data_IF_274852720169
#
_entry.id   IF_274852720169
#
_cell.length_a   1.000
_cell.length_b   1.000
_cell.length_c   1.000
_cell.angle_alpha   90.00
_cell.angle_beta   90.00
_cell.angle_gamma   90.00
#
_symmetry.space_group_name_H-M   'P 1'
#
loop_
_entity.id
_entity.type
_entity.pdbx_description
1 polymer ?
#
# COMPACT_ATOMS: atom_id res chain seq x y z
N UNK A 1 -1.18 32.05 2.27
CA UNK A 1 -1.75 32.80 3.49
C UNK A 1 -2.32 31.80 4.09
N UNK A 2 -1.69 31.16 5.13
CA UNK A 2 -2.13 30.26 5.77
C UNK A 2 -2.74 31.01 7.32
N UNK A 3 -4.27 30.55 7.18
CA UNK A 3 -4.29 30.81 9.20
C UNK A 3 -5.71 29.80 9.44
N UNK A 4 -5.37 28.90 10.05
CA UNK A 4 -5.81 28.22 11.60
C UNK A 4 -5.00 27.46 12.48
N UNK A 5 -5.42 27.80 13.47
CA UNK A 5 -4.87 27.23 14.89
C UNK A 5 -3.99 28.61 15.52
N UNK A 6 -4.60 29.44 16.06
CA UNK A 6 -4.23 30.22 17.48
C UNK A 6 -5.24 29.66 18.23
N UNK A 7 -4.70 29.19 19.70
CA UNK A 7 -5.10 28.83 21.20
C UNK A 7 -3.98 28.92 21.76
N UNK A 8 -3.66 29.57 22.68
CA UNK A 8 -2.55 29.44 24.08
C UNK A 8 -2.83 28.96 25.05
N UNK A 9 -1.84 27.85 26.06
CA UNK A 9 -2.21 27.81 27.22
C UNK A 9 -2.97 27.05 28.23
N UNK A 10 -2.75 26.04 28.56
CA UNK A 10 -3.60 25.46 30.39
C UNK A 10 -2.53 23.86 30.23
N UNK A 11 -1.83 24.03 30.99
CA UNK A 11 -0.32 23.40 31.17
C UNK A 11 -0.77 21.55 31.80
N UNK A 12 0.06 20.89 31.62
CA UNK A 12 0.15 19.49 32.18
C UNK A 12 1.10 18.46 31.84
N UNK A 13 2.24 18.49 32.23
CA UNK A 13 3.93 18.49 31.44
C UNK A 13 4.20 16.81 31.85
N UNK A 14 3.43 15.77 31.24
CA UNK A 14 4.16 14.27 31.22
C UNK A 14 3.50 13.80 30.03
N UNK A 15 3.23 14.20 28.70
CA UNK A 15 3.42 13.82 27.59
C UNK A 15 4.26 14.64 26.53
N UNK A 16 5.30 14.65 26.54
CA UNK A 16 6.58 14.92 25.52
C UNK A 16 6.05 14.67 23.99
N UNK A 17 5.23 15.52 23.50
CA UNK A 17 4.82 15.28 21.88
C UNK A 17 6.23 15.45 21.05
N UNK A 18 6.20 14.38 20.62
CA UNK A 18 7.34 14.31 19.40
C UNK A 18 6.78 15.60 18.37
N UNK A 19 7.74 16.28 18.01
CA UNK A 19 7.47 17.15 17.21
C UNK A 19 6.58 16.43 16.14
N UNK A 20 5.55 17.57 15.18
CA UNK A 20 4.87 17.67 14.29
C UNK A 20 6.05 17.71 13.76
N UNK A 21 6.79 16.59 12.86
CA UNK A 21 7.63 16.73 11.65
C UNK A 21 7.63 15.09 11.03
N UNK A 22 6.84 15.16 9.83
CA UNK A 22 6.39 14.54 8.53
C UNK A 22 5.58 14.10 8.88
N UNK A 23 3.91 14.54 8.46
CA UNK A 23 3.35 13.70 7.49
C UNK A 23 4.10 12.62 6.92
N UNK A 24 4.60 11.45 7.21
CA UNK A 24 4.81 10.55 6.47
C UNK A 24 3.88 10.56 5.72
N UNK A 25 3.88 11.15 4.41
CA UNK A 25 2.95 10.36 3.18
C UNK A 25 3.10 9.14 3.19
N UNK A 26 1.63 8.29 3.70
CA UNK A 26 1.21 7.06 3.66
C UNK A 26 1.25 6.75 2.24
N UNK A 27 2.07 6.21 1.62
CA UNK A 27 2.19 5.62 0.53
C UNK A 27 1.75 4.23 -0.07
N UNK A 28 0.50 4.38 0.38
CA UNK A 28 -0.01 2.87 0.58
C UNK A 28 0.07 2.18 -0.99
N UNK A 29 0.44 1.23 -0.86
CA UNK A 29 1.24 0.26 -2.29
C UNK A 29 -0.38 -0.64 -1.74
N UNK A 30 -1.15 -0.13 -3.17
CA UNK A 30 -2.42 -1.24 -3.58
C UNK A 30 -1.12 -2.22 -4.44
N UNK A 31 -0.53 -2.46 -4.98
CA UNK A 31 0.14 -3.52 -5.44
C UNK A 31 1.02 -4.66 -4.53
N UNK A 32 1.53 -4.23 -3.78
CA UNK A 32 2.07 -4.84 -2.85
C UNK A 32 1.61 -5.85 -2.07
N UNK A 33 2.18 -6.79 -2.44
CA UNK A 33 1.49 -8.31 -1.85
C UNK A 33 2.62 -9.33 -1.43
N UNK A 34 2.38 -9.79 -0.31
CA UNK A 34 2.96 -11.42 -0.20
C UNK A 34 2.27 -12.59 -0.55
N UNK A 35 2.65 -13.31 -1.49
CA UNK A 35 2.02 -14.08 -2.45
C UNK A 35 1.57 -15.55 -1.02
N UNK A 36 0.59 -15.83 -0.99
CA UNK A 36 -0.32 -16.72 -0.56
C UNK A 36 -0.27 -16.20 0.80
N UNK A 37 -0.54 -15.31 0.87
CA UNK A 37 -0.70 -14.66 2.87
C UNK A 37 -2.12 -14.63 2.78
N UNK A 38 -2.74 -14.73 3.35
CA UNK A 38 -4.91 -14.26 3.76
C UNK A 38 -4.58 -14.40 5.14
N UNK A 39 -4.72 -13.39 5.86
CA UNK A 39 -5.32 -12.80 6.77
C UNK A 39 -6.42 -12.99 7.18
N UNK A 40 -7.33 -13.31 8.30
CA UNK A 40 -8.48 -13.49 8.93
C UNK A 40 -8.96 -12.48 9.56
N UNK A 41 -10.43 -12.30 9.43
CA UNK A 41 -10.94 -11.24 10.28
C UNK A 41 -10.98 -12.00 12.31
N UNK A 42 -10.73 -10.76 13.00
CA UNK A 42 -10.33 -11.04 13.96
C UNK A 42 -12.29 -11.57 14.75
N UNK A 43 -12.61 -12.63 14.88
CA UNK A 43 -13.70 -12.85 15.49
C UNK A 43 -14.22 -13.12 17.37
N UNK A 44 -14.81 -12.35 17.76
CA UNK A 44 -14.96 -12.32 19.41
C UNK A 44 -15.40 -13.65 19.88
N UNK A 45 -15.69 -14.71 19.13
CA UNK A 45 -15.92 -15.72 19.47
C UNK A 45 -14.78 -17.21 19.60
N UNK A 46 -13.52 -16.37 19.22
CA UNK A 46 -12.62 -17.16 19.76
C UNK A 46 -11.68 -17.34 20.80
N UNK A 47 -11.18 -18.29 21.39
CA UNK A 47 -10.23 -17.84 22.72
C UNK A 47 -8.77 -16.97 22.49
N UNK A 48 -8.98 -15.53 23.18
CA UNK A 48 -7.79 -15.05 22.73
C UNK A 48 -6.47 -15.11 22.83
N UNK A 49 -5.74 -16.38 23.39
CA UNK A 49 -4.40 -17.00 22.60
C UNK A 49 -4.59 -17.47 21.65
N UNK A 50 -5.39 -17.81 20.38
CA UNK A 50 -5.40 -18.28 18.86
C UNK A 50 -5.38 -17.31 18.52
N UNK A 51 -5.62 -15.65 18.85
CA UNK A 51 -5.48 -14.55 17.84
C UNK A 51 -4.67 -13.12 18.26
N UNK A 52 -4.06 -13.76 19.38
CA UNK A 52 -3.23 -12.75 19.87
C UNK A 52 -2.26 -11.74 18.85
N UNK A 53 -1.97 -13.02 17.92
CA UNK A 53 -0.35 -12.20 17.11
C UNK A 53 -1.37 -11.50 15.89
N UNK A 54 -2.86 -11.62 15.57
CA UNK A 54 -3.23 -10.93 14.32
C UNK A 54 -3.47 -9.67 14.36
N UNK A 55 -3.43 -8.85 15.53
CA UNK A 55 -3.34 -7.20 15.50
C UNK A 55 -1.83 -6.96 15.63
N UNK A 56 -0.75 -7.58 15.52
CA UNK A 56 0.31 -7.12 15.48
C UNK A 56 0.89 -7.04 14.04
N UNK A 57 0.23 -8.29 13.13
CA UNK A 57 0.04 -8.60 11.68
C UNK A 57 -0.33 -7.77 11.30
N UNK A 58 -1.43 -6.99 11.23
CA UNK A 58 -2.24 -5.90 10.83
C UNK A 58 -1.29 -4.88 10.80
N UNK A 59 -0.45 -4.65 12.05
CA UNK A 59 0.15 -3.22 12.28
C UNK A 59 1.33 -3.60 11.18
N UNK A 60 2.00 -4.57 11.11
CA UNK A 60 3.17 -4.90 10.07
C UNK A 60 3.02 -4.88 8.93
N UNK A 61 1.53 -4.70 8.33
CA UNK A 61 1.44 -4.84 7.50
C UNK A 61 1.31 -3.64 6.85
N UNK A 62 0.24 -2.77 7.82
CA UNK A 62 0.35 -1.48 7.45
C UNK A 62 1.32 -0.46 7.75
N UNK A 63 2.06 -0.71 8.67
CA UNK A 63 3.59 -0.34 8.66
C UNK A 63 4.69 -0.56 7.48
N UNK A 64 4.30 -1.52 6.90
CA UNK A 64 4.95 -1.43 5.70
C UNK A 64 4.70 -0.51 4.14
N UNK A 65 3.05 0.08 4.24
CA UNK A 65 2.42 0.64 3.23
C UNK A 65 1.78 -0.71 2.70
N UNK A 66 2.01 -1.44 2.98
CA UNK A 66 0.73 -2.83 2.01
C UNK A 66 -0.93 -2.51 2.31
N UNK A 67 -1.78 -2.60 1.56
CA UNK A 67 -3.33 -3.17 1.69
C UNK A 67 -3.46 -3.97 2.42
N UNK A 68 -4.14 -3.29 3.34
CA UNK A 68 -4.95 -4.48 4.91
C UNK A 68 -6.36 -5.11 3.97
N UNK A 69 -6.89 -4.12 3.09
CA UNK A 69 -8.00 -5.06 2.24
C UNK A 69 -7.74 -6.09 1.34
N UNK A 70 -6.43 -6.13 0.64
CA UNK A 70 -6.09 -6.87 0.02
C UNK A 70 -5.63 -8.11 0.87
N UNK A 71 -4.92 -7.95 2.03
CA UNK A 71 -4.67 -9.06 2.54
C UNK A 71 -6.03 -10.22 3.62
N UNK A 72 -7.12 -9.67 3.78
CA UNK A 72 -8.14 -9.64 4.14
C UNK A 72 -9.14 -10.08 2.94
N UNK A 73 -8.75 -10.07 1.91
CA UNK A 73 -9.51 -10.73 0.71
C UNK A 73 -10.48 -9.78 0.07
N UNK A 74 -10.51 -8.65 0.25
CA UNK A 74 -11.21 -7.64 -0.63
C UNK A 74 -10.84 -7.49 -2.20
N UNK A 75 -11.59 -7.51 -2.66
CA UNK A 75 -11.49 -7.71 -4.44
C UNK A 75 -11.05 -6.29 -4.34
N UNK A 76 -9.67 -5.47 -5.06
CA UNK A 76 -9.60 -4.90 -5.46
C UNK A 76 -9.84 -4.16 -6.73
N UNK A 77 -10.33 -3.37 -7.43
CA UNK A 77 -9.96 -2.81 -8.90
C UNK A 77 -9.15 -3.02 -9.47
N UNK A 78 -7.80 -2.31 -8.39
CA UNK A 78 -6.11 -2.43 -8.52
C UNK A 78 -5.81 -3.88 -9.23
N UNK A 79 -6.61 -5.03 -8.61
CA UNK A 79 -6.16 -6.44 -9.26
C UNK A 79 -6.13 -6.90 -10.51
N UNK A 80 -7.39 -6.21 -10.68
CA UNK A 80 -8.16 -6.20 -12.71
C UNK A 80 -7.16 -5.54 -13.21
N UNK A 81 -7.07 -4.47 -13.02
CA UNK A 81 -6.39 -3.51 -13.84
C UNK A 81 -4.79 -3.59 -14.18
N UNK A 82 -4.24 -4.87 -12.92
CA UNK A 82 -2.57 -5.47 -12.90
C UNK A 82 -3.23 -6.56 -13.99
N UNK A 83 -3.60 -7.39 -14.02
CA UNK A 83 -4.34 -8.27 -14.66
C UNK A 83 -4.56 -8.62 -16.01
N UNK A 84 -5.37 -7.14 -16.54
CA UNK A 84 -5.14 -6.71 -17.96
C UNK A 84 -3.84 -6.15 -18.71
N UNK A 85 -3.68 -5.46 -17.92
CA UNK A 85 -2.05 -4.81 -18.20
C UNK A 85 -0.79 -5.59 -18.65
N UNK A 86 -0.74 -6.88 -17.61
CA UNK A 86 -0.13 -8.14 -18.11
C UNK A 86 -0.71 -8.42 -18.72
N UNK A 87 -1.60 -8.16 -19.44
CA UNK A 87 -1.84 -9.01 -20.92
C UNK A 87 -1.79 -8.21 -22.25
N UNK A 88 -1.57 -7.34 -21.90
CA UNK A 88 -1.38 -5.77 -23.01
C UNK A 88 0.46 -6.25 -23.68
N UNK A 89 1.43 -6.87 -22.21
CA UNK A 89 3.03 -6.55 -22.74
C UNK A 89 2.98 -8.51 -22.91
N UNK A 90 4.24 -8.33 -24.18
CA UNK A 90 4.79 -9.58 -24.55
C UNK A 90 5.03 -10.56 -23.75
N UNK A 91 5.12 -9.75 -21.93
CA UNK A 91 5.54 -10.41 -21.10
C UNK A 91 4.85 -10.51 -19.94
N UNK A 92 4.54 -11.11 -18.86
CA UNK A 92 3.42 -11.16 -18.01
C UNK A 92 4.48 -10.12 -16.83
N UNK A 93 5.44 -10.42 -16.26
CA UNK A 93 5.98 -9.12 -16.03
C UNK A 93 6.92 -7.95 -16.85
N UNK A 94 7.64 -7.08 -16.13
CA UNK A 94 8.86 -6.21 -16.99
C UNK A 94 9.76 -6.90 -17.15
N UNK A 95 10.57 -7.30 -18.54
CA UNK A 95 12.08 -7.81 -18.12
C UNK A 95 13.37 -6.99 -17.80
N UNK A 96 14.00 -7.40 -17.31
CA UNK A 96 14.90 -6.61 -16.26
C UNK A 96 16.21 -7.06 -17.16
N UNK A 97 17.16 -5.89 -17.21
CA UNK A 97 18.46 -6.23 -17.85
C UNK A 97 19.35 -7.26 -17.16
N UNK A 98 19.83 -8.28 -17.54
CA UNK A 98 20.59 -9.45 -17.40
C UNK A 98 21.13 -9.06 -16.04
N UNK A 99 21.97 -7.92 -15.96
CA UNK A 99 22.49 -7.25 -14.65
C UNK A 99 21.99 -7.49 -13.72
N UNK A 100 20.48 -7.10 -13.58
CA UNK A 100 19.12 -7.09 -12.61
C UNK A 100 18.43 -8.21 -12.32
N UNK A 101 18.65 -9.28 -13.43
CA UNK A 101 17.79 -10.32 -13.29
C UNK A 101 17.97 -11.14 -12.06
N UNK A 102 18.86 -11.08 -11.14
CA UNK A 102 19.84 -11.83 -10.09
C UNK A 102 18.81 -11.50 -9.03
N UNK A 103 18.16 -10.42 -8.88
CA UNK A 103 18.05 -9.62 -7.58
C UNK A 103 16.03 -9.42 -8.15
N UNK A 104 15.66 -9.32 -8.90
CA UNK A 104 14.59 -8.60 -8.91
C UNK A 104 13.08 -8.44 -9.75
N UNK A 105 13.25 -9.87 -10.46
CA UNK A 105 11.91 -9.87 -11.31
C UNK A 105 10.59 -10.31 -10.41
N UNK A 106 10.47 -10.32 -9.01
CA UNK A 106 9.46 -10.33 -8.66
C UNK A 106 8.59 -9.20 -7.56
N UNK A 107 9.44 -8.24 -7.92
CA UNK A 107 9.66 -6.87 -7.42
C UNK A 107 8.71 -5.86 -8.34
N UNK A 108 8.87 -5.75 -9.70
CA UNK A 108 8.49 -5.11 -10.08
C UNK A 108 7.46 -5.33 -11.54
N UNK A 109 6.14 -4.45 -11.40
CA UNK A 109 5.09 -4.72 -11.98
C UNK A 109 4.70 -3.66 -13.29
N UNK A 110 3.97 -4.45 -14.26
CA UNK A 110 3.85 -3.05 -15.24
C UNK A 110 3.31 -2.25 -15.18
N UNK A 111 2.48 -2.36 -14.00
CA UNK A 111 1.83 -0.78 -13.23
C UNK A 111 2.36 -0.34 -12.36
N UNK A 112 3.50 -0.75 -12.12
CA UNK A 112 4.86 0.52 -11.54
C UNK A 112 5.57 0.98 -12.44
N UNK A 113 5.78 0.26 -13.94
CA UNK A 113 6.62 0.55 -14.69
C UNK A 113 5.20 2.06 -15.56
N UNK A 114 4.83 1.51 -15.97
CA UNK A 114 3.66 2.79 -16.29
C UNK A 114 3.35 4.32 -15.61
N UNK A 115 3.24 3.75 -14.23
CA UNK A 115 3.61 4.57 -12.93
C UNK A 115 4.40 5.76 -13.19
N UNK A 116 5.71 5.16 -13.24
CA UNK A 116 7.02 5.56 -12.43
C UNK A 116 7.94 6.17 -14.10
N UNK A 117 7.27 5.58 -15.50
CA UNK A 117 8.28 5.76 -16.41
C UNK A 117 8.06 7.07 -16.74
N UNK A 118 9.85 7.52 -16.98
CA UNK A 118 10.24 8.90 -17.65
C UNK A 118 10.72 8.92 -18.94
N UNK A 119 9.98 9.36 -19.83
CA UNK A 119 10.48 9.62 -21.30
C UNK A 119 12.10 9.79 -21.33
N UNK A 120 12.42 10.48 -21.24
CA UNK A 120 13.65 11.35 -21.05
C UNK A 120 14.73 10.41 -20.67
N UNK A 121 14.84 9.29 -19.95
CA UNK A 121 15.20 8.06 -19.68
C UNK A 121 15.05 6.90 -20.38
N UNK A 122 14.89 6.45 -21.58
CA UNK A 122 14.57 5.36 -22.34
C UNK A 122 15.54 5.89 -23.32
N UNK A 123 16.27 4.89 -23.90
CA UNK A 123 17.68 4.74 -24.14
C UNK A 123 17.31 3.23 -25.38
N UNK A 124 17.31 3.86 -26.87
CA UNK A 124 17.25 2.64 -27.77
C UNK A 124 18.63 2.00 -27.68
N UNK A 125 18.67 0.57 -27.70
CA UNK A 125 19.71 -0.32 -28.23
C UNK A 125 19.78 -1.18 -29.23
N UNK A 126 21.29 -0.92 -30.12
CA UNK A 126 21.57 -1.48 -31.15
C UNK A 126 20.50 -3.25 -31.70
N UNK A 127 20.33 -4.20 -30.26
CA UNK A 127 19.39 -5.25 -30.27
C UNK A 127 18.11 -4.41 -30.84
N UNK A 128 17.64 -3.50 -31.08
CA UNK A 128 16.25 -3.45 -31.25
C UNK A 128 15.10 -3.16 -29.92
N UNK A 129 15.89 -2.94 -28.49
CA UNK A 129 15.35 -3.01 -27.88
C UNK A 129 15.51 -1.67 -26.76
N UNK A 130 14.40 -0.96 -26.22
CA UNK A 130 14.12 -0.22 -24.95
C UNK A 130 14.52 -0.40 -23.79
N UNK A 131 16.30 0.58 -23.25
CA UNK A 131 16.09 0.27 -21.47
C UNK A 131 16.01 1.38 -20.86
N UNK A 132 15.31 1.68 -19.70
CA UNK A 132 14.89 2.73 -18.73
C UNK A 132 15.09 2.31 -17.60
N UNK A 133 15.46 3.22 -16.40
CA UNK A 133 15.30 2.58 -15.13
C UNK A 133 14.25 2.98 -14.21
N UNK A 134 13.41 2.24 -13.80
CA UNK A 134 12.40 2.33 -12.72
C UNK A 134 12.72 1.51 -11.43
N UNK A 135 12.20 2.56 -10.79
CA UNK A 135 12.62 2.60 -9.04
C UNK A 135 13.77 1.57 -8.54
N UNK A 136 15.22 1.94 -9.48
CA UNK A 136 16.46 1.68 -9.36
C UNK A 136 16.50 0.22 -9.83
N UNK A 137 15.50 -0.10 -10.50
CA UNK A 137 15.48 -1.66 -11.57
C UNK A 137 15.75 -0.86 -13.02
N UNK A 138 16.75 -1.57 -14.22
CA UNK A 138 17.23 -1.15 -15.56
C UNK A 138 15.89 -2.01 -15.85
N UNK A 139 15.06 -2.06 -16.64
CA UNK A 139 14.13 -2.46 -17.44
C UNK A 139 14.44 -2.59 -18.86
N UNK A 140 14.22 -3.77 -19.53
CA UNK A 140 14.43 -3.61 -21.34
C UNK A 140 13.57 -4.57 -21.54
N UNK A 141 12.73 -3.66 -22.66
CA UNK A 141 11.73 -3.85 -23.49
C UNK A 141 11.74 -4.33 -24.61
N UNK A 142 10.96 -4.45 -25.25
CA UNK A 142 10.79 -4.67 -27.21
C UNK A 142 10.41 -2.91 -27.55
N UNK A 143 10.40 -3.29 -28.73
CA UNK A 143 10.03 -1.80 -29.62
C UNK A 143 8.38 -1.58 -29.61
N UNK A 144 7.37 -2.62 -29.81
CA UNK A 144 6.15 -3.31 -29.81
C UNK A 144 5.77 -2.89 -27.93
N UNK A 145 6.16 -3.08 -27.08
CA UNK A 145 5.97 -3.06 -25.39
C UNK A 145 6.18 -1.85 -25.20
N UNK A 146 7.46 -0.93 -25.67
CA UNK A 146 7.71 0.20 -25.60
C UNK A 146 6.69 0.92 -26.09
N UNK A 147 6.09 1.05 -27.42
CA UNK A 147 5.06 2.06 -27.98
C UNK A 147 3.73 1.98 -27.80
N UNK A 148 3.26 0.89 -26.61
CA UNK A 148 2.11 0.27 -25.61
C UNK A 148 2.27 1.41 -24.54
N UNK A 149 3.46 1.41 -23.70
CA UNK A 149 4.20 2.80 -23.00
C UNK A 149 4.21 4.11 -23.17
N UNK A 150 4.52 4.39 -24.40
CA UNK A 150 4.79 5.46 -25.32
C UNK A 150 3.46 6.07 -25.31
N UNK A 151 2.56 5.25 -25.87
CA UNK A 151 1.31 5.77 -26.36
C UNK A 151 0.25 7.07 -25.27
N UNK A 152 0.92 6.60 -23.75
CA UNK A 152 0.17 7.27 -22.96
C UNK A 152 -0.99 7.00 -22.57
N UNK A 153 -1.68 6.20 -23.19
CA UNK A 153 -3.04 5.40 -23.09
C UNK A 153 -3.13 4.90 -22.00
N UNK A 154 -2.44 3.66 -20.90
CA UNK A 154 -2.48 3.07 -19.97
C UNK A 154 -2.39 4.34 -18.72
N UNK A 155 -1.20 5.38 -19.11
CA UNK A 155 -1.29 6.75 -17.60
C UNK A 155 -2.47 6.87 -17.34
N UNK A 156 -2.69 7.52 -19.17
CA UNK A 156 -4.40 8.23 -18.51
C UNK A 156 -5.34 6.98 -18.16
N UNK A 157 -5.45 5.87 -18.76
CA UNK A 157 -6.52 5.29 -18.15
C UNK A 157 -6.27 4.93 -16.71
N UNK A 158 -5.19 4.73 -15.99
CA UNK A 158 -4.93 4.34 -14.95
C UNK A 158 -4.87 5.70 -13.90
N UNK A 159 -5.10 6.77 -14.54
CA UNK A 159 -5.13 8.30 -13.56
C UNK A 159 -6.94 8.27 -13.05
N UNK A 160 -6.99 8.46 -11.83
CA UNK A 160 -6.16 9.02 -10.72
C UNK A 160 -5.81 7.49 -9.95
N UNK A 161 -4.60 7.77 -9.46
CA UNK A 161 -4.35 6.31 -8.73
C UNK A 161 -4.27 6.85 -7.52
N UNK A 162 -4.37 5.79 -6.21
CA UNK A 162 -5.30 5.22 -6.13
C UNK A 162 -6.73 5.07 -7.12
N UNK A 163 -7.34 4.03 -6.90
CA UNK A 163 -8.91 4.51 -7.82
C UNK A 163 -9.31 4.57 -6.81
N UNK A 164 -10.63 5.49 -6.51
CA UNK A 164 -11.41 6.34 -4.81
C UNK A 164 -11.94 5.33 -4.07
N UNK A 165 -12.42 3.98 -4.93
CA UNK A 165 -13.10 2.60 -4.91
C UNK A 165 -12.32 2.07 -3.58
N UNK A 166 -11.03 1.82 -4.73
CA UNK A 166 -9.88 1.09 -4.06
C UNK A 166 -9.70 1.64 -2.72
N UNK A 167 -9.46 2.87 -2.77
CA UNK A 167 -8.95 4.37 -1.61
C UNK A 167 -10.52 3.82 -0.44
N UNK A 168 -11.53 3.35 -0.48
CA UNK A 168 -12.77 3.69 0.37
C UNK A 168 -12.85 1.96 0.99
N UNK A 169 -12.80 0.86 0.21
CA UNK A 169 -12.54 -0.06 0.14
C UNK A 169 -11.12 -0.22 2.02
N UNK A 170 -9.84 0.55 1.25
CA UNK A 170 -9.23 -0.32 2.54
C UNK A 170 -9.30 0.99 3.49
N UNK A 171 -10.20 2.40 3.14
CA UNK A 171 -10.65 2.85 4.72
C UNK A 171 -11.69 1.78 5.22
N UNK A 172 -12.69 1.31 4.75
CA UNK A 172 -13.58 0.55 5.72
C UNK A 172 -13.14 -0.72 5.95
N UNK A 173 -11.74 -1.46 5.92
CA UNK A 173 -10.99 -2.26 5.97
C UNK A 173 -10.72 -2.13 7.23
N UNK A 174 -9.89 -0.88 7.14
CA UNK A 174 -9.00 -0.52 8.46
C UNK A 174 -9.67 -0.08 9.60
N UNK A 175 -10.72 0.45 9.39
CA UNK A 175 -12.44 0.69 10.42
C UNK A 175 -12.53 -0.60 10.79
N UNK A 176 -12.86 -1.30 10.07
CA UNK A 176 -13.38 -2.37 10.51
C UNK A 176 -12.54 -3.65 11.55
N UNK A 177 -11.26 -3.04 11.24
CA UNK A 177 -10.21 -3.90 11.66
C UNK A 177 -9.86 -3.19 13.18
N UNK A 178 -9.91 -1.94 13.46
CA UNK A 178 -10.31 -1.06 14.68
C UNK A 178 -11.70 -1.67 15.57
N UNK A 179 -12.49 -1.37 14.92
CA UNK A 179 -13.24 -1.46 15.84
C UNK A 179 -13.37 -3.42 16.03
N UNK A 180 -13.05 -4.52 15.86
CA UNK A 180 -12.20 -5.60 15.67
C UNK A 180 -11.44 -5.76 17.05
N UNK A 181 -10.02 -5.22 16.88
CA UNK A 181 -9.09 -4.95 17.67
C UNK A 181 -9.48 -4.56 19.05
N UNK A 182 -10.52 -3.77 18.69
CA UNK A 182 -11.30 -2.87 20.12
C UNK A 182 -12.20 -3.82 20.68
N UNK A 183 -12.59 -4.58 20.37
CA UNK A 183 -13.73 -5.41 21.33
C UNK A 183 -13.17 -6.85 21.75
N UNK A 184 -11.90 -6.95 20.68
CA UNK A 184 -11.44 -8.22 21.07
C UNK A 184 -10.60 -7.97 22.35
N UNK A 185 -10.47 -6.73 22.24
CA UNK A 185 -9.37 -5.87 23.59
C UNK A 185 -10.00 -5.90 24.87
N UNK A 186 -11.59 -5.12 24.61
CA UNK A 186 -12.50 -5.48 25.56
C UNK A 186 -12.80 -6.72 25.88
N UNK A 187 -12.75 -7.55 25.38
CA UNK A 187 -12.95 -8.64 26.14
C UNK A 187 -11.73 -9.66 26.94
N UNK A 188 -10.65 -9.09 26.22
CA UNK A 188 -9.43 -9.90 27.09
C UNK A 188 -9.35 -9.07 28.54
N UNK A 189 -9.73 -7.88 28.61
CA UNK A 189 -9.68 -7.03 29.81
C UNK A 189 -10.51 -7.61 31.01
N UNK A 190 -12.18 -7.80 30.05
CA UNK A 190 -13.15 -8.59 30.82
C UNK A 190 -12.75 -9.91 31.52
N UNK A 191 -12.20 -10.55 30.60
CA UNK A 191 -11.58 -12.55 31.03
C UNK A 191 -10.36 -12.38 31.93
N UNK A 192 -9.67 -11.50 32.20
CA UNK A 192 -8.60 -11.48 32.84
C UNK A 192 -7.16 -11.82 32.31
N UNK A 193 -6.90 -11.89 30.86
CA UNK A 193 -6.28 -12.63 30.39
C UNK A 193 -5.58 -11.30 29.66
N UNK A 194 -4.34 -10.99 30.34
CA UNK A 194 -3.04 -10.14 29.10
C UNK A 194 -3.69 -8.34 29.21
N UNK A 195 -2.97 -7.71 29.40
CA UNK A 195 -3.00 -6.13 28.97
C UNK A 195 -2.32 -5.94 27.74
N UNK A 196 -2.86 -5.88 26.60
CA UNK A 196 -2.48 -5.71 24.80
C UNK A 196 -2.01 -3.97 25.37
N UNK A 197 -0.67 -3.96 24.84
CA UNK A 197 -0.61 -2.20 24.86
C UNK A 197 -1.28 -1.68 23.74
N UNK A 198 -1.36 -0.24 24.06
CA UNK A 198 -2.80 0.65 23.48
C UNK A 198 -2.03 0.70 22.32
N UNK A 199 -2.66 0.17 21.18
CA UNK A 199 -2.08 0.60 20.13
C UNK A 199 -3.42 1.15 19.23
N UNK A 200 -4.27 1.77 20.11
CA UNK A 200 -5.00 2.79 19.26
C UNK A 200 -4.29 4.04 18.89
N UNK A 201 -3.00 4.37 19.16
CA UNK A 201 -2.91 5.24 18.52
C UNK A 201 -2.09 5.66 17.20
N UNK A 202 -2.06 4.13 16.58
CA UNK A 202 -1.50 4.14 15.09
C UNK A 202 -2.58 3.82 13.93
N UNK A 203 -3.67 3.35 14.68
CA UNK A 203 -4.62 3.10 13.58
C UNK A 203 -5.47 4.44 13.43
N UNK A 204 -5.58 5.03 13.85
CA UNK A 204 -6.48 6.53 14.07
C UNK A 204 -5.47 7.35 12.82
N UNK A 205 -4.20 7.55 12.80
CA UNK A 205 -3.58 8.21 12.30
C UNK A 205 -3.36 7.80 10.67
N UNK A 206 -3.35 6.60 10.31
CA UNK A 206 -4.10 5.85 8.67
C UNK A 206 -5.16 6.37 8.19
N UNK A 207 -6.46 5.94 9.45
CA UNK A 207 -7.67 6.13 8.32
C UNK A 207 -7.90 7.92 8.70
N UNK A 208 -7.06 8.53 9.50
CA UNK A 208 -7.08 10.03 9.02
C UNK A 208 -6.33 10.83 7.73
N UNK A 209 -5.46 9.83 7.59
CA UNK A 209 -4.42 10.07 5.72
C UNK A 209 -5.33 9.87 5.03
N UNK A 210 -6.08 8.63 4.90
CA UNK A 210 -6.65 8.31 3.84
C UNK A 210 -8.34 8.97 3.51
N UNK A 211 -8.83 8.94 4.60
CA UNK A 211 -10.32 10.27 4.68
C UNK A 211 -9.92 11.42 4.13
N UNK A 212 -8.36 12.17 3.92
CA UNK A 212 -7.94 13.38 3.92
C UNK A 212 -7.40 13.33 2.31
N UNK A 213 -7.54 12.04 1.13
CA UNK A 213 -7.65 11.96 0.02
C UNK A 213 -8.55 11.68 -0.85
N UNK A 214 -9.52 11.70 0.16
CA UNK A 214 -11.19 11.09 -0.81
C UNK A 214 -11.98 12.25 -1.28
N UNK A 215 -11.58 13.46 -0.72
CA UNK A 215 -12.55 14.18 -1.20
C UNK A 215 -11.62 15.45 -1.71
#
# INVERSE_FOLDING_TARGET
MCACCRMDAGADPTYRWAPESEAQHCNLNFLARQKNVHLRHLGVSEPPLSSLELPVIYLVVLGRGESLARYLGVSLLNDFVEEKFNKLFSTCSPPLAETDNAQGSDILSWVDVIRKFNYDQAEYTDDGTYRFPVQGLLVQISEADYAIIQSGILHKLHNPWPDSRDAQEELETVELAIAEVSEWNQYALRGGIVTVPSSKVQFRLVANILHSHST
#
